data_IF_811516731029
#
_entry.id   IF_811516731029
#
_cell.length_a   1.000
_cell.length_b   1.000
_cell.length_c   1.000
_cell.angle_alpha   90.00
_cell.angle_beta   90.00
_cell.angle_gamma   90.00
#
_symmetry.space_group_name_H-M   'P 1'
#
loop_
_entity.id
_entity.type
_entity.pdbx_description
1 polymer ?
#
# COMPACT_ATOMS: atom_id res chain seq x y z
N UNK A 1 -9.59 -23.80 -16.20
CA UNK A 1 -10.12 -22.94 -14.78
C UNK A 1 -9.49 -21.86 -14.45
N UNK A 2 -10.28 -20.95 -14.02
CA UNK A 2 -9.88 -19.46 -14.18
C UNK A 2 -9.36 -19.53 -12.48
N UNK A 3 -7.77 -19.54 -12.32
CA UNK A 3 -7.44 -19.17 -10.98
C UNK A 3 -7.82 -18.27 -10.48
N UNK A 4 -8.86 -17.93 -8.86
CA UNK A 4 -9.18 -16.56 -8.64
C UNK A 4 -8.14 -16.51 -8.32
N UNK A 5 -8.14 -15.12 -8.67
CA UNK A 5 -7.50 -13.87 -8.13
C UNK A 5 -7.33 -13.70 -6.94
N UNK A 6 -6.23 -14.14 -6.47
CA UNK A 6 -6.36 -13.83 -4.74
C UNK A 6 -5.75 -12.29 -4.75
N UNK A 7 -6.53 -11.49 -3.43
CA UNK A 7 -6.68 -9.86 -3.63
C UNK A 7 -4.76 -9.98 -2.80
N UNK A 8 -4.11 -9.21 -3.43
CA UNK A 8 -2.55 -8.73 -2.90
C UNK A 8 -3.18 -7.73 -1.59
N UNK A 9 -4.01 -7.97 -0.35
CA UNK A 9 -4.14 -7.40 0.32
C UNK A 9 -2.86 -7.16 1.88
N UNK A 10 -2.99 -5.83 1.99
CA UNK A 10 -1.86 -6.08 3.71
C UNK A 10 -2.13 -6.88 4.30
N UNK A 11 -0.74 -7.25 5.05
CA UNK A 11 -1.13 -7.41 6.72
C UNK A 11 -0.28 -6.99 7.69
N UNK A 12 -1.40 -6.57 8.66
CA UNK A 12 -1.16 -5.57 10.09
C UNK A 12 -0.92 -6.63 10.45
N UNK A 13 0.37 -5.96 11.57
CA UNK A 13 1.01 -4.70 11.82
C UNK A 13 2.45 -4.84 10.97
N UNK A 14 2.75 -5.63 9.91
CA UNK A 14 4.23 -6.15 9.59
C UNK A 14 3.67 -4.74 8.31
N UNK A 15 2.65 -4.98 7.25
CA UNK A 15 2.29 -4.50 6.17
C UNK A 15 2.81 -5.17 4.90
N UNK A 16 2.84 -6.56 5.19
CA UNK A 16 3.70 -7.28 3.69
C UNK A 16 2.31 -7.82 3.15
N UNK A 17 2.44 -7.62 1.63
CA UNK A 17 1.32 -8.47 1.05
C UNK A 17 1.26 -10.31 0.92
N UNK A 18 0.42 -10.26 1.64
CA UNK A 18 -0.71 -11.91 1.80
C UNK A 18 -0.03 -13.07 0.76
N UNK A 19 -0.01 -12.16 -0.37
CA UNK A 19 -0.11 -13.02 -1.59
C UNK A 19 1.59 -12.75 -1.97
N UNK A 20 2.85 -12.45 -2.05
CA UNK A 20 3.55 -11.81 -2.51
C UNK A 20 4.92 -11.86 -1.37
N UNK A 21 4.23 -11.73 -0.38
CA UNK A 21 5.33 -11.23 0.99
C UNK A 21 6.13 -10.23 0.93
N UNK A 22 6.04 -9.29 -0.34
CA UNK A 22 6.51 -7.72 -0.37
C UNK A 22 5.85 -6.65 0.15
N UNK A 23 6.37 -5.98 0.47
CA UNK A 23 5.96 -4.66 1.30
C UNK A 23 5.10 -4.32 0.62
N UNK A 24 4.06 -4.04 1.02
CA UNK A 24 2.19 -3.74 0.84
C UNK A 24 2.31 -1.89 0.81
N UNK A 25 1.68 -0.82 -0.60
CA UNK A 25 1.41 -2.13 -1.80
C UNK A 25 2.26 -2.49 -2.85
N UNK A 26 1.92 -3.62 -3.08
CA UNK A 26 3.09 -4.44 -3.92
C UNK A 26 2.25 -3.91 -5.10
N UNK A 27 3.46 -4.42 -6.52
CA UNK A 27 2.85 -4.03 -7.91
C UNK A 27 1.57 -4.54 -7.91
N UNK A 28 1.09 -5.48 -7.77
CA UNK A 28 -0.30 -6.12 -8.35
C UNK A 28 -1.59 -5.28 -7.02
N UNK A 29 -0.85 -5.23 -6.03
CA UNK A 29 -2.13 -4.00 -5.15
C UNK A 29 -2.08 -2.85 -5.96
N UNK A 30 -0.78 -2.55 -6.46
CA UNK A 30 -0.71 -0.68 -6.93
C UNK A 30 -1.61 -0.94 -8.42
N UNK A 31 -1.64 -2.02 -8.82
CA UNK A 31 -2.08 -2.34 -10.43
C UNK A 31 -3.70 -2.03 -9.82
N UNK A 32 -4.31 -3.52 -8.87
CA UNK A 32 -5.65 -3.23 -8.28
C UNK A 32 -6.26 -2.05 -7.67
N UNK A 33 -5.63 -1.16 -6.89
CA UNK A 33 -5.67 -0.09 -6.54
C UNK A 33 -6.63 1.16 -7.72
N UNK A 34 -5.37 1.01 -8.83
CA UNK A 34 -5.38 1.88 -9.94
C UNK A 34 -6.87 1.91 -10.66
N UNK A 35 -7.11 0.24 -10.89
CA UNK A 35 -8.38 -0.67 -11.38
C UNK A 35 -9.64 0.25 -10.95
N UNK A 36 -9.55 0.08 -9.51
CA UNK A 36 -10.83 0.43 -8.85
C UNK A 36 -10.69 1.80 -8.35
N UNK A 37 -10.16 2.82 -8.64
CA UNK A 37 -10.21 4.08 -8.03
C UNK A 37 -9.79 4.70 -9.74
N UNK A 38 -10.11 3.81 -10.31
CA UNK A 38 -9.87 4.55 -11.92
C UNK A 38 -10.47 6.34 -12.55
N UNK A 39 -11.97 5.96 -11.61
CA UNK A 39 -12.97 7.35 -12.03
C UNK A 39 -12.90 8.33 -10.83
N UNK A 40 -11.58 7.90 -9.78
CA UNK A 40 -11.59 9.01 -8.68
C UNK A 40 -10.26 8.59 -7.58
N UNK A 41 -9.19 9.32 -8.89
CA UNK A 41 -7.92 9.58 -8.29
C UNK A 41 -7.59 10.10 -6.43
N UNK A 42 -8.24 11.56 -6.40
CA UNK A 42 -8.33 11.84 -4.75
C UNK A 42 -9.02 11.03 -4.12
N UNK A 43 -10.02 10.08 -4.39
CA UNK A 43 -10.51 9.16 -3.02
C UNK A 43 -9.09 7.88 -3.13
N UNK A 44 -8.49 7.83 -4.04
CA UNK A 44 -7.14 6.99 -4.04
C UNK A 44 -5.98 7.45 -2.93
N UNK A 45 -5.85 8.50 -3.47
CA UNK A 45 -4.86 9.46 -2.53
C UNK A 45 -4.98 9.47 -1.34
N UNK A 46 -6.36 9.91 -0.43
CA UNK A 46 -6.96 9.69 0.71
C UNK A 46 -6.82 8.73 1.24
N UNK A 47 -7.21 7.24 0.56
CA UNK A 47 -7.01 6.43 1.25
C UNK A 47 -5.90 6.17 1.49
N UNK A 48 -4.67 6.12 0.43
CA UNK A 48 -3.63 5.61 1.09
C UNK A 48 -2.54 6.64 1.73
N UNK A 49 -3.19 7.83 2.12
CA UNK A 49 -2.32 8.75 2.75
C UNK A 49 -2.75 8.18 4.23
N UNK A 50 -4.37 7.33 4.90
CA UNK A 50 -5.00 7.23 5.67
C UNK A 50 -3.97 6.15 6.17
N UNK A 51 -4.06 5.05 5.08
CA UNK A 51 -3.07 3.93 5.34
C UNK A 51 -1.49 3.97 5.83
N UNK A 52 -0.90 4.86 4.80
CA UNK A 52 0.91 5.31 5.14
C UNK A 52 0.56 5.81 6.96
N UNK A 53 0.17 6.54 7.20
CA UNK A 53 0.35 6.92 8.52
C UNK A 53 0.10 5.95 9.64
N UNK A 54 -1.27 4.90 9.25
CA UNK A 54 -1.19 3.93 10.14
C UNK A 54 0.03 2.61 9.62
N UNK A 55 0.59 2.79 8.65
CA UNK A 55 1.84 2.02 8.42
C UNK A 55 2.85 2.68 9.30
N UNK A 56 2.95 3.60 9.68
CA UNK A 56 4.08 4.50 10.27
C UNK A 56 4.21 4.21 11.72
N UNK A 57 2.93 4.20 12.36
CA UNK A 57 2.75 3.96 13.46
C UNK A 57 3.21 2.21 13.69
N UNK A 58 2.74 1.65 13.26
CA UNK A 58 3.00 0.06 13.77
C UNK A 58 4.43 -0.40 13.22
N UNK A 59 4.56 0.26 11.99
CA UNK A 59 6.19 0.08 11.54
C UNK A 59 6.94 0.55 12.67
N UNK A 60 7.02 2.24 13.37
CA UNK A 60 7.41 2.34 14.38
C UNK A 60 7.34 1.52 15.53
N UNK A 61 6.43 0.85 15.89
CA UNK A 61 6.06 -0.33 16.77
C UNK A 61 6.82 -1.31 17.30
N UNK A 62 6.93 -1.82 16.06
CA UNK A 62 7.79 -3.36 15.48
C UNK A 62 9.32 -3.11 15.16
N UNK A 63 9.59 -2.03 15.19
CA UNK A 63 11.32 -1.70 15.03
C UNK A 63 11.69 -0.13 15.85
N UNK A 64 11.37 -0.59 17.20
CA UNK A 64 11.63 0.81 18.03
C UNK A 64 13.20 1.18 17.80
N UNK A 65 13.37 2.60 17.62
CA UNK A 65 14.88 3.20 17.56
C UNK A 65 15.25 3.17 15.49
N UNK A 66 14.93 2.63 15.25
CA UNK A 66 14.60 2.62 13.32
C UNK A 66 13.58 2.84 13.19
N UNK A 67 13.18 3.97 12.86
CA UNK A 67 12.01 4.85 12.32
C UNK A 67 11.48 4.39 11.03
N UNK A 68 10.28 4.02 10.51
CA UNK A 68 10.15 3.83 8.90
C UNK A 68 10.46 5.05 7.98
N UNK A 69 11.74 4.73 7.23
CA UNK A 69 11.59 5.28 5.57
C UNK A 69 11.22 5.44 4.57
N UNK A 70 11.40 6.56 3.53
CA UNK A 70 10.27 6.18 2.34
C UNK A 70 8.66 5.48 2.15
N UNK A 71 8.04 5.97 3.40
CA UNK A 71 6.69 5.54 3.22
C UNK A 71 5.89 6.72 2.18
N UNK A 72 6.06 7.63 1.94
CA UNK A 72 5.63 8.73 0.95
C UNK A 72 5.71 8.26 -0.43
N UNK A 73 6.96 7.84 -0.72
CA UNK A 73 7.65 6.59 -2.33
C UNK A 73 6.44 5.71 -2.27
N UNK A 74 6.54 4.80 -1.09
CA UNK A 74 5.64 3.74 -1.33
C UNK A 74 4.34 3.78 -1.35
N UNK A 75 3.98 4.48 -0.33
CA UNK A 75 2.16 4.47 -0.58
C UNK A 75 1.63 5.81 -1.78
N UNK A 76 2.40 6.50 -1.52
CA UNK A 76 1.70 7.95 -2.44
C UNK A 76 2.64 8.01 -3.70
N UNK A 77 3.94 8.15 -4.03
CA UNK A 77 4.48 8.56 -5.02
C UNK A 77 3.88 8.33 -6.08
N UNK A 78 4.00 6.90 -6.63
CA UNK A 78 3.13 6.68 -7.78
C UNK A 78 1.60 6.27 -8.04
N UNK A 79 0.94 6.50 -7.09
CA UNK A 79 -0.51 7.01 -6.85
C UNK A 79 -0.69 8.74 -7.57
N UNK A 80 0.29 9.36 -7.94
CA UNK A 80 0.33 10.32 -8.17
C UNK A 80 -0.26 10.86 -9.72
N UNK A 81 -0.98 11.76 -10.32
CA UNK A 81 -1.28 11.66 -11.90
C UNK A 81 0.36 11.92 -12.23
N UNK A 82 0.47 11.31 -13.52
CA UNK A 82 2.04 11.87 -14.15
C UNK A 82 1.37 12.95 -15.13
N UNK A 83 1.89 14.20 -14.73
CA UNK A 83 1.70 15.61 -15.14
C UNK A 83 2.46 15.39 -16.80
#
# INVERSE_FOLDING_TARGET
MSRAVRPHLPIRPIWLCRVCGHPWPCGEARLSLLVEYRGNRTALLIYLATLKEEAAAHLTELTPGRPPSGLTDRFISWARARG
#
